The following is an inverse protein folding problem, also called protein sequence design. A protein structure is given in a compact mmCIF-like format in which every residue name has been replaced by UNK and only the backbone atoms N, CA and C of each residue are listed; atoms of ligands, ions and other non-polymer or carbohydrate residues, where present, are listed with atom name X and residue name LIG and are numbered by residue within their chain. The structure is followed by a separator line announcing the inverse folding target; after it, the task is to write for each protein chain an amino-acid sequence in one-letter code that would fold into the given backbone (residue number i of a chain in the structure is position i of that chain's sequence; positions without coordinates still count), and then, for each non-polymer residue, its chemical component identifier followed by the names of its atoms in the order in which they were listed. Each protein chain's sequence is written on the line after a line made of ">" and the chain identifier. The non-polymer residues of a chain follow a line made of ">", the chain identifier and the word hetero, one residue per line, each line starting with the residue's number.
data_IF_243560644660
#
_entry.id   IF_243560644660
#
_cell.length_a   1.000
_cell.length_b   1.000
_cell.length_c   1.000
_cell.angle_alpha   90.00
_cell.angle_beta   90.00
_cell.angle_gamma   90.00
#
_symmetry.space_group_name_H-M   'P 1'
#
loop_
_entity.id
_entity.type
_entity.pdbx_description
1 polymer ?
#
# COMPACT_ATOMS: atom_id res chain seq x y z
N UNK A 1 -3.38 16.58 -24.48
CA UNK A 1 -3.63 16.96 -22.87
C UNK A 1 -3.18 15.73 -22.20
N UNK A 2 -2.55 15.79 -20.76
CA UNK A 2 -3.04 14.96 -20.00
C UNK A 2 -4.29 15.02 -19.15
N UNK A 3 -4.97 14.26 -19.45
CA UNK A 3 -6.48 14.22 -18.79
C UNK A 3 -6.27 13.38 -17.29
N UNK A 4 -5.25 12.86 -16.74
CA UNK A 4 -5.04 12.32 -15.64
C UNK A 4 -3.42 12.35 -15.16
N UNK A 5 -3.45 13.03 -14.43
CA UNK A 5 -2.14 12.85 -13.96
C UNK A 5 -1.89 11.87 -12.17
N UNK A 6 -1.39 10.46 -12.33
CA UNK A 6 -1.59 9.89 -11.21
C UNK A 6 -0.11 9.80 -10.85
N UNK A 7 0.34 9.99 -9.01
CA UNK A 7 1.76 9.88 -8.80
C UNK A 7 0.95 8.47 -7.38
N UNK A 8 2.46 7.88 -7.31
CA UNK A 8 2.31 7.23 -5.44
C UNK A 8 3.69 8.11 -5.13
N UNK A 9 2.55 7.97 -3.46
CA UNK A 9 3.81 8.12 -1.86
C UNK A 9 3.90 7.08 -1.58
N UNK A 10 4.81 6.29 -1.59
CA UNK A 10 4.95 5.24 -1.02
C UNK A 10 6.91 4.73 -0.64
N UNK A 11 6.76 4.10 0.36
CA UNK A 11 8.24 3.54 0.60
C UNK A 11 8.56 2.42 -0.80
N UNK A 12 9.64 2.22 -0.73
CA UNK A 12 10.40 1.05 -1.85
C UNK A 12 9.61 0.09 -1.40
N UNK A 13 9.76 -1.26 -2.18
CA UNK A 13 8.85 -2.45 -1.45
C UNK A 13 7.33 -2.64 -1.22
N UNK A 14 7.08 -0.85 -1.34
CA UNK A 14 5.09 -0.97 -0.54
C UNK A 14 4.11 -1.76 -1.31
N UNK A 15 4.25 -2.06 -2.68
CA UNK A 15 3.46 -2.71 -3.62
C UNK A 15 3.19 -1.81 -5.26
N UNK A 16 4.11 -0.79 -5.20
CA UNK A 16 3.21 -0.16 -6.12
C UNK A 16 2.71 -0.21 -7.60
N UNK A 17 4.07 -0.96 -7.99
CA UNK A 17 4.08 -1.37 -9.61
C UNK A 17 3.06 -2.37 -9.68
N UNK A 18 2.76 -3.61 -8.75
CA UNK A 18 1.42 -4.39 -8.82
C UNK A 18 0.39 -3.46 -8.37
N UNK A 19 -0.08 -2.70 -7.42
CA UNK A 19 -0.93 -1.84 -7.30
C UNK A 19 -1.45 -1.22 -9.03
N UNK A 20 -0.73 -0.50 -10.00
CA UNK A 20 -0.82 -0.15 -11.13
C UNK A 20 -0.96 -0.63 -11.86
N UNK A 21 -0.38 -1.90 -11.75
CA UNK A 21 -0.83 -3.15 -13.43
C UNK A 21 -1.90 -3.63 -13.07
N UNK A 22 -2.76 -3.62 -11.65
CA UNK A 22 -3.84 -4.45 -11.44
C UNK A 22 -4.92 -3.72 -11.80
N UNK A 23 -4.62 -2.16 -11.07
CA UNK A 23 -5.71 -1.33 -11.35
C UNK A 23 -5.54 -1.10 -12.47
N UNK A 24 -4.87 -0.76 -13.80
CA UNK A 24 -4.43 -0.36 -14.96
C UNK A 24 -3.97 -1.19 -16.18
N UNK A 25 -4.64 -2.51 -16.11
CA UNK A 25 -4.11 -3.21 -17.09
C UNK A 25 -3.54 -3.60 -18.15
N UNK A 26 -4.16 -2.42 -19.08
CA UNK A 26 -3.75 -1.90 -20.36
C UNK A 26 -2.77 -0.78 -20.31
N UNK A 27 -2.45 -0.22 -19.55
CA UNK A 27 -1.36 0.66 -19.59
C UNK A 27 -0.03 0.52 -19.62
N UNK A 28 0.20 1.57 -20.43
CA UNK A 28 1.77 1.36 -21.53
C UNK A 28 2.68 1.64 -21.08
N UNK A 29 3.60 0.85 -20.58
CA UNK A 29 5.04 1.26 -19.82
C UNK A 29 5.38 1.90 -21.25
N UNK A 30 6.16 3.10 -20.73
CA UNK A 30 6.78 4.02 -21.81
C UNK A 30 7.75 3.25 -22.41
N UNK A 31 8.44 2.75 -21.40
CA UNK A 31 9.88 2.25 -21.39
C UNK A 31 9.93 0.74 -22.31
N UNK A 32 9.19 -0.30 -22.12
CA UNK A 32 8.89 -1.55 -22.49
C UNK A 32 8.19 -0.97 -23.81
N UNK A 33 7.92 -0.38 -24.38
CA UNK A 33 7.04 -0.24 -25.35
C UNK A 33 7.89 -0.07 -26.57
N UNK A 34 9.00 1.45 -25.92
CA UNK A 34 10.32 1.22 -26.70
C UNK A 34 10.72 0.00 -27.04
N UNK A 35 10.60 -0.97 -26.93
CA UNK A 35 11.50 -2.08 -27.08
C UNK A 35 12.41 -2.68 -25.98
N UNK A 36 12.18 -2.77 -24.79
CA UNK A 36 13.03 -3.42 -23.33
C UNK A 36 12.63 -4.62 -23.49
N UNK A 37 13.79 -5.58 -23.71
CA UNK A 37 13.19 -7.06 -23.92
C UNK A 37 13.79 -7.66 -22.54
N UNK A 38 14.91 -7.35 -21.84
CA UNK A 38 15.75 -7.58 -20.50
C UNK A 38 15.84 -6.74 -19.32
N UNK A 39 16.38 -7.26 -18.30
CA UNK A 39 17.04 -6.37 -17.24
C UNK A 39 18.12 -5.74 -17.66
N UNK A 40 19.23 -5.98 -18.49
CA UNK A 40 20.03 -5.19 -18.93
C UNK A 40 20.08 -4.59 -19.76
N UNK A 41 18.76 -4.17 -20.19
CA UNK A 41 19.22 -3.30 -21.33
C UNK A 41 19.70 -3.44 -22.52
N UNK A 42 20.82 -4.21 -22.58
CA UNK A 42 21.71 -4.51 -23.90
C UNK A 42 20.61 -5.18 -25.17
N UNK A 43 20.16 -5.82 -25.60
CA UNK A 43 18.85 -6.04 -26.73
C UNK A 43 18.39 -4.98 -27.05
N UNK A 44 17.67 -3.85 -25.95
CA UNK A 44 16.93 -2.57 -26.27
C UNK A 44 18.52 -1.67 -26.86
N UNK A 45 19.04 -1.47 -26.49
CA UNK A 45 19.96 -0.90 -26.53
C UNK A 45 20.51 -1.30 -28.23
N UNK A 46 20.57 -2.10 -28.31
CA UNK A 46 20.96 -2.96 -29.74
C UNK A 46 20.12 -2.39 -30.55
N UNK A 47 18.47 -2.63 -30.82
CA UNK A 47 17.51 -2.25 -31.26
C UNK A 47 17.22 -0.88 -31.40
N UNK A 48 17.77 0.10 -30.61
CA UNK A 48 17.46 1.30 -30.22
C UNK A 48 18.66 2.00 -31.75
N UNK A 49 20.16 1.47 -31.15
CA UNK A 49 21.41 1.67 -32.20
C UNK A 49 21.23 1.44 -34.10
N UNK A 50 20.35 0.05 -34.01
CA UNK A 50 19.59 -0.55 -35.41
C UNK A 50 18.68 0.33 -36.20
N UNK A 51 17.74 1.15 -35.62
CA UNK A 51 16.77 2.23 -35.64
C UNK A 51 17.00 3.26 -35.80
N UNK A 52 18.29 4.19 -36.22
CA UNK A 52 18.93 4.76 -36.30
C UNK A 52 18.60 6.39 -35.35
N UNK A 53 18.12 6.12 -34.31
CA UNK A 53 16.96 6.96 -33.34
C UNK A 53 17.33 7.19 -32.13
N UNK A 54 18.01 6.22 -31.75
CA UNK A 54 18.34 6.04 -30.23
C UNK A 54 19.64 5.82 -29.50
N UNK A 55 19.80 6.47 -28.65
CA UNK A 55 20.79 6.62 -27.11
C UNK A 55 22.44 6.42 -27.50
N UNK A 56 23.03 6.85 -28.47
CA UNK A 56 24.50 6.37 -28.68
C UNK A 56 25.11 6.80 -27.16
N UNK A 57 25.88 6.52 -26.81
CA UNK A 57 27.01 6.99 -25.57
C UNK A 57 27.40 7.95 -25.30
N UNK A 58 27.13 8.81 -26.28
CA UNK A 58 27.28 10.64 -25.64
C UNK A 58 25.99 11.30 -25.31
N UNK A 59 24.51 10.89 -25.82
CA UNK A 59 23.67 11.37 -25.66
C UNK A 59 23.40 12.26 -24.37
N UNK A 60 22.95 13.74 -24.40
CA UNK A 60 22.85 14.22 -23.73
C UNK A 60 20.74 14.09 -23.05
N UNK A 61 20.74 14.35 -21.59
CA UNK A 61 19.82 14.11 -20.77
C UNK A 61 18.35 14.92 -22.02
N UNK A 62 18.83 15.55 -23.03
CA UNK A 62 17.63 16.28 -23.60
C UNK A 62 17.60 16.04 -24.95
N UNK A 63 18.59 14.96 -25.82
CA UNK A 63 18.37 14.35 -26.41
C UNK A 63 17.63 12.76 -26.56
N UNK A 64 18.21 12.40 -25.39
CA UNK A 64 16.88 11.17 -24.67
C UNK A 64 15.86 11.32 -24.14
N UNK A 65 15.38 12.63 -24.06
CA UNK A 65 13.75 13.09 -23.77
C UNK A 65 13.37 13.39 -25.04
N UNK A 66 13.95 13.53 -26.06
CA UNK A 66 13.33 13.82 -27.48
C UNK A 66 12.72 13.16 -28.10
N UNK A 67 14.22 11.99 -27.75
CA UNK A 67 14.08 10.58 -28.21
C UNK A 67 12.36 10.01 -28.59
N UNK A 68 12.33 9.48 -26.88
CA UNK A 68 11.23 9.29 -26.25
C UNK A 68 9.89 9.64 -26.79
N UNK A 69 10.18 11.20 -26.36
CA UNK A 69 8.81 12.39 -26.74
C UNK A 69 8.60 12.17 -28.08
N UNK A 70 9.23 11.75 -29.36
CA UNK A 70 8.62 11.01 -30.85
C UNK A 70 8.04 10.43 -30.62
N UNK A 71 8.68 9.29 -30.03
CA UNK A 71 8.10 7.64 -29.79
C UNK A 71 6.77 7.91 -28.96
N UNK A 72 6.42 8.66 -28.43
CA UNK A 72 5.07 8.86 -27.54
C UNK A 72 4.17 9.28 -28.34
N UNK A 73 4.53 10.50 -29.08
CA UNK A 73 3.86 11.24 -30.16
C UNK A 73 3.01 10.29 -31.57
N UNK A 74 3.95 9.65 -32.12
CA UNK A 74 4.24 8.22 -33.16
C UNK A 74 3.16 7.18 -32.18
N UNK A 75 3.38 6.98 -31.34
CA UNK A 75 2.45 5.59 -31.18
C UNK A 75 1.00 6.20 -30.62
N UNK A 76 0.55 7.52 -29.93
CA UNK A 76 -0.59 8.13 -29.50
C UNK A 76 -0.98 8.30 -30.69
N UNK A 77 -0.50 8.98 -32.17
CA UNK A 77 -0.94 9.19 -33.16
C UNK A 77 -1.42 8.04 -33.90
N UNK A 78 -1.30 6.97 -33.66
CA UNK A 78 -1.39 5.43 -34.28
C UNK A 78 -2.60 4.90 -33.25
N UNK A 79 -2.75 4.84 -32.00
CA UNK A 79 -3.34 4.21 -31.01
C UNK A 79 -4.04 4.95 -30.51
N UNK A 80 -4.37 6.28 -30.69
CA UNK A 80 -5.30 7.55 -29.73
C UNK A 80 -4.76 7.25 -28.34
N UNK A 81 -5.83 7.78 -27.76
CA UNK A 81 -6.05 7.91 -26.32
C UNK A 81 -5.33 6.58 -25.78
N UNK A 82 -4.25 6.42 -24.51
CA UNK A 82 -3.70 5.47 -23.82
C UNK A 82 -3.49 6.39 -22.33
N UNK A 83 -2.90 4.74 -21.38
CA UNK A 83 -2.74 5.12 -20.17
C UNK A 83 -1.47 5.00 -19.93
N UNK A 84 -0.50 6.12 -19.96
CA UNK A 84 0.79 5.89 -20.21
C UNK A 84 1.34 5.44 -18.61
N UNK A 85 2.31 4.62 -18.48
CA UNK A 85 3.22 4.44 -17.33
C UNK A 85 4.63 4.95 -17.08
N UNK A 86 4.94 5.77 -16.70
CA UNK A 86 6.57 6.19 -16.79
C UNK A 86 7.11 5.76 -14.86
N UNK A 87 8.08 5.17 -15.40
CA UNK A 87 8.87 4.77 -14.06
C UNK A 87 11.07 5.34 -14.38
N UNK A 88 11.18 6.07 -13.19
CA UNK A 88 12.52 6.41 -13.21
C UNK A 88 13.49 5.29 -13.38
N UNK A 89 12.49 3.78 -12.55
CA UNK A 89 13.54 2.28 -12.38
C UNK A 89 13.91 2.06 -14.24
N UNK A 90 12.65 2.01 -14.79
CA UNK A 90 12.79 1.73 -15.98
C UNK A 90 13.69 2.40 -17.04
N UNK A 91 13.49 4.21 -17.06
CA UNK A 91 14.50 4.81 -17.89
C UNK A 91 15.97 4.53 -17.79
N UNK A 92 16.76 3.90 -16.11
CA UNK A 92 17.77 3.52 -16.11
C UNK A 92 18.26 2.06 -16.93
N UNK A 93 17.10 1.77 -17.41
CA UNK A 93 18.06 0.18 -18.41
C UNK A 93 18.03 0.96 -19.60
N UNK A 94 17.74 2.30 -20.53
CA UNK A 94 18.47 2.71 -21.49
C UNK A 94 19.47 3.77 -21.30
N UNK A 95 20.12 3.63 -20.41
CA UNK A 95 21.21 4.81 -19.90
C UNK A 95 22.39 4.45 -19.88
N UNK A 96 23.35 4.90 -20.46
CA UNK A 96 25.03 4.49 -20.58
C UNK A 96 25.25 4.39 -18.85
N UNK A 97 26.23 3.66 -18.73
CA UNK A 97 26.51 3.22 -17.38
C UNK A 97 25.42 2.72 -16.28
N UNK A 98 24.32 2.23 -16.72
CA UNK A 98 23.55 0.92 -15.84
C UNK A 98 24.21 0.11 -15.80
N UNK A 99 24.42 -0.55 -14.85
CA UNK A 99 24.52 -1.95 -14.50
C UNK A 99 23.70 -2.45 -13.30
N UNK A 100 22.96 -3.90 -13.31
CA UNK A 100 22.27 -4.60 -12.00
C UNK A 100 22.51 -4.01 -10.78
N UNK A 101 24.02 -4.34 -11.16
CA UNK A 101 24.82 -3.78 -9.70
C UNK A 101 24.83 -2.80 -8.99
N UNK A 102 25.04 -1.65 -10.44
CA UNK A 102 25.32 0.13 -9.63
C UNK A 102 24.11 0.62 -10.16
N UNK A 103 22.96 0.79 -10.39
CA UNK A 103 22.13 1.46 -10.89
C UNK A 103 22.10 2.56 -10.23
N UNK A 104 22.56 2.60 -9.10
CA UNK A 104 22.59 4.46 -8.50
C UNK A 104 23.63 5.48 -9.50
N UNK A 105 24.55 4.74 -9.95
CA UNK A 105 25.08 6.16 -11.43
C UNK A 105 23.99 6.90 -11.97
N UNK A 106 23.21 5.67 -12.53
CA UNK A 106 22.46 6.53 -13.55
C UNK A 106 21.13 7.45 -12.80
N UNK A 107 21.29 6.72 -11.67
CA UNK A 107 19.74 7.51 -10.74
C UNK A 107 19.38 8.64 -10.74
N UNK A 108 20.33 9.73 -10.64
CA UNK A 108 19.61 10.89 -10.79
C UNK A 108 19.21 11.62 -12.26
N UNK A 109 20.13 11.18 -13.21
CA UNK A 109 19.55 11.25 -14.87
C UNK A 109 18.73 10.52 -14.75
N UNK A 110 18.08 9.46 -14.59
CA UNK A 110 17.24 9.03 -14.80
C UNK A 110 15.99 9.70 -14.22
N UNK A 111 15.57 9.71 -13.53
CA UNK A 111 14.82 11.04 -12.86
C UNK A 111 14.54 12.61 -13.06
N UNK A 112 15.96 13.27 -13.95
CA UNK A 112 15.72 13.90 -14.02
C UNK A 112 15.11 13.80 -15.73
N UNK A 113 15.53 12.76 -16.49
CA UNK A 113 14.51 12.39 -17.87
C UNK A 113 13.18 11.83 -17.71
N UNK A 114 12.79 11.66 -16.18
CA UNK A 114 11.43 11.14 -16.07
C UNK A 114 10.30 12.51 -16.33
N UNK A 115 11.23 13.43 -15.39
CA UNK A 115 10.51 14.73 -15.15
C UNK A 115 10.65 15.38 -16.28
N UNK A 116 11.71 15.98 -17.08
CA UNK A 116 11.67 16.00 -18.60
C UNK A 116 10.30 15.65 -19.23
N UNK A 117 9.94 14.66 -19.53
CA UNK A 117 9.28 13.59 -20.45
C UNK A 117 8.00 14.20 -19.71
N UNK A 118 7.49 14.05 -18.30
CA UNK A 118 6.37 14.89 -17.73
C UNK A 118 5.96 16.38 -18.09
N UNK A 119 7.16 17.22 -18.52
CA UNK A 119 6.91 18.18 -18.61
C UNK A 119 6.77 18.52 -20.39
N UNK A 120 7.30 17.94 -21.44
CA UNK A 120 6.96 18.20 -22.17
C UNK A 120 5.99 17.12 -22.90
N UNK A 121 5.03 16.30 -22.16
CA UNK A 121 4.15 15.84 -22.57
C UNK A 121 3.00 16.88 -22.30
N UNK A 122 2.73 17.48 -21.01
CA UNK A 122 2.33 18.27 -20.74
C UNK A 122 2.02 19.66 -21.37
N UNK A 123 3.39 20.37 -22.13
CA UNK A 123 3.37 20.99 -23.10
C UNK A 123 2.72 20.68 -24.00
N UNK A 124 2.53 19.54 -24.92
CA UNK A 124 2.30 18.97 -26.15
C UNK A 124 0.53 18.92 -26.62
N UNK A 125 -0.08 20.26 -26.71
CA UNK A 125 -1.05 19.71 -27.20
C UNK A 125 -1.69 18.81 -27.87
N UNK A 126 -1.28 18.26 -29.30
CA UNK A 126 -1.61 16.92 -29.73
C UNK A 126 -1.56 15.29 -29.16
N UNK A 127 -0.61 15.60 -27.62
CA UNK A 127 -1.30 14.75 -26.75
C UNK A 127 -2.52 14.25 -26.27
N UNK A 128 -3.10 13.41 -26.16
CA UNK A 128 -4.18 12.74 -25.53
C UNK A 128 -3.80 11.22 -24.96
N UNK A 129 -3.53 11.66 -23.56
CA UNK A 129 -3.25 10.75 -22.22
C UNK A 129 -3.96 10.81 -20.80
N UNK A 130 -3.62 9.64 -20.44
CA UNK A 130 -3.65 9.60 -18.96
C UNK A 130 -2.28 9.37 -18.48
N UNK A 131 -1.37 9.64 -17.63
CA UNK A 131 -0.39 9.07 -17.18
C UNK A 131 -0.02 9.11 -15.94
N UNK A 132 0.79 8.08 -15.61
CA UNK A 132 1.29 7.45 -14.07
C UNK A 132 2.26 7.74 -13.85
N UNK A 133 3.32 7.94 -12.82
CA UNK A 133 4.57 7.76 -12.29
C UNK A 133 4.34 6.86 -11.56
N UNK A 134 4.99 5.86 -11.53
CA UNK A 134 5.48 4.87 -10.98
C UNK A 134 6.64 5.31 -10.13
N UNK A 135 7.27 5.87 -9.35
CA UNK A 135 8.02 6.57 -8.16
C UNK A 135 7.92 6.54 -7.02
N UNK A 136 8.62 6.67 -5.99
CA UNK A 136 8.43 6.61 -4.35
C UNK A 136 7.72 8.05 -4.21
N UNK A 137 7.82 8.82 -4.69
CA UNK A 137 6.99 10.41 -4.37
C UNK A 137 7.32 10.88 -3.47
N UNK A 138 8.46 10.51 -2.31
CA UNK A 138 8.81 10.66 -1.09
C UNK A 138 9.94 11.78 -1.16
N UNK A 139 9.93 11.97 -2.27
CA UNK A 139 10.93 13.23 -2.89
C UNK A 139 10.00 14.77 -3.25
N UNK A 140 9.41 15.23 -1.69
CA UNK A 140 8.63 16.45 -1.91
C UNK A 140 9.23 17.35 -2.82
N UNK A 141 10.32 17.67 -2.88
CA UNK A 141 11.07 18.91 -3.85
C UNK A 141 10.64 18.82 -5.19
N UNK A 142 10.81 17.16 -5.55
CA UNK A 142 10.71 16.97 -6.80
C UNK A 142 9.01 16.83 -7.26
N UNK A 143 8.02 16.07 -6.31
CA UNK A 143 6.93 15.80 -6.76
C UNK A 143 6.07 16.94 -6.84
N UNK A 144 6.54 18.38 -6.08
CA UNK A 144 5.87 19.35 -5.89
C UNK A 144 6.26 19.84 -6.96
N UNK A 145 7.37 20.29 -7.75
CA UNK A 145 7.96 20.69 -8.83
C UNK A 145 6.77 20.70 -9.91
N UNK A 146 6.79 18.88 -10.27
CA UNK A 146 5.97 18.23 -11.19
C UNK A 146 4.54 19.00 -10.96
N UNK A 147 3.47 18.72 -9.98
CA UNK A 147 2.06 19.28 -9.63
C UNK A 147 2.50 20.65 -9.80
N UNK A 148 3.22 21.57 -9.89
CA UNK A 148 2.78 22.81 -9.49
C UNK A 148 3.25 23.09 -11.59
N UNK A 149 3.76 22.83 -12.01
CA UNK A 149 4.25 22.67 -13.58
C UNK A 149 2.94 22.14 -14.04
N UNK A 150 2.46 20.90 -14.16
CA UNK A 150 1.11 20.53 -13.88
C UNK A 150 0.30 21.12 -13.87
N UNK A 151 -0.31 21.97 -12.86
CA UNK A 151 -1.49 22.94 -12.63
C UNK A 151 -0.99 23.71 -13.41
N UNK A 152 -0.40 24.68 -13.95
CA UNK A 152 0.06 25.86 -14.59
C UNK A 152 -0.13 25.79 -16.13
N UNK A 153 -0.38 24.16 -16.53
CA UNK A 153 -0.57 23.50 -17.93
C UNK A 153 -2.08 22.90 -18.03
N UNK A 154 -2.79 23.11 -16.96
CA UNK A 154 -4.48 23.08 -16.83
C UNK A 154 -4.19 21.38 -17.14
N UNK A 155 -3.53 20.60 -16.72
CA UNK A 155 -3.36 18.96 -16.29
C UNK A 155 -4.81 18.75 -15.76
N UNK A 156 -5.61 18.05 -16.17
CA UNK A 156 -7.18 17.69 -15.65
C UNK A 156 -6.90 16.99 -14.75
N UNK A 157 -7.25 15.88 -14.14
CA UNK A 157 -7.54 15.59 -12.72
C UNK A 157 -5.66 14.95 -12.38
N UNK A 158 -5.30 15.66 -10.96
CA UNK A 158 -4.06 15.05 -10.01
C UNK A 158 -4.57 14.12 -9.18
N UNK A 159 -3.99 12.83 -8.81
CA UNK A 159 -4.47 12.38 -8.52
C UNK A 159 -2.99 11.35 -7.75
N UNK A 160 -3.02 11.40 -6.12
CA UNK A 160 -1.91 11.10 -5.46
C UNK A 160 -2.31 9.73 -4.82
N UNK A 161 -2.15 8.56 -5.08
CA UNK A 161 -1.91 7.64 -4.54
C UNK A 161 -0.73 6.90 -2.98
N UNK A 162 -1.64 7.27 -2.04
CA UNK A 162 -0.59 6.71 -1.01
C UNK A 162 -0.64 5.24 -0.48
N UNK A 163 0.42 4.89 -0.17
CA UNK A 163 0.47 3.46 0.41
C UNK A 163 1.31 3.27 1.45
N UNK A 164 0.00 2.96 2.53
CA UNK A 164 0.04 3.00 3.85
C UNK A 164 0.90 1.43 4.60
N UNK A 165 1.92 1.03 4.11
CA UNK A 165 2.46 -0.45 3.67
C UNK A 165 3.26 -0.49 4.73
N UNK A 166 3.38 -0.74 6.00
CA UNK A 166 4.20 -0.85 6.80
C UNK A 166 5.82 -1.00 6.56
N UNK A 167 6.34 -0.74 7.31
CA UNK A 167 7.92 -0.87 7.16
C UNK A 167 8.80 -1.91 6.97
N UNK A 168 8.15 -2.66 8.31
CA UNK A 168 8.63 -4.27 8.52
C UNK A 168 8.12 -5.25 7.30
N UNK A 169 7.12 -4.53 6.71
CA UNK A 169 6.69 -5.38 5.49
C UNK A 169 7.43 -5.40 4.43
N UNK A 170 7.67 -3.97 4.22
CA UNK A 170 8.94 -3.52 3.23
C UNK A 170 10.06 -4.10 3.41
N UNK A 171 10.52 -4.31 4.46
CA UNK A 171 11.75 -4.49 4.51
C UNK A 171 11.98 -6.41 4.25
N UNK A 172 10.84 -6.90 4.92
CA UNK A 172 10.68 -8.60 4.24
C UNK A 172 10.37 -8.92 3.30
N UNK A 173 9.76 -7.87 2.30
CA UNK A 173 9.83 -7.95 0.69
C UNK A 173 10.96 -7.66 0.30
N UNK A 174 11.86 -6.59 0.93
CA UNK A 174 12.74 -6.62 0.01
C UNK A 174 14.23 -7.68 0.07
N UNK A 175 14.15 -8.35 1.31
CA UNK A 175 14.27 -9.78 1.30
C UNK A 175 14.36 -10.80 0.19
N UNK A 176 13.00 -10.82 -0.39
CA UNK A 176 12.92 -11.55 -1.55
C UNK A 176 13.15 -11.37 -3.16
N UNK A 177 13.74 -9.78 -2.84
CA UNK A 177 13.64 -9.05 -4.21
C UNK A 177 15.08 -9.49 -5.05
N UNK A 178 15.32 -9.53 -6.20
CA UNK A 178 16.25 -9.60 -6.88
C UNK A 178 17.06 -8.20 -6.58
N UNK A 179 16.40 -7.22 -6.97
CA UNK A 179 16.96 -6.12 -6.83
C UNK A 179 16.94 -5.49 -5.39
N UNK A 180 18.07 -5.03 -5.11
CA UNK A 180 18.17 -4.55 -3.45
C UNK A 180 18.37 -2.91 -3.22
N UNK A 181 17.51 -2.82 -2.21
CA UNK A 181 17.05 -0.94 -1.70
C UNK A 181 18.31 -1.03 -0.66
N UNK A 182 19.30 0.02 -0.51
CA UNK A 182 19.64 0.09 1.00
C UNK A 182 18.73 0.26 1.42
N UNK A 183 19.00 -0.58 3.15
CA UNK A 183 17.80 -0.75 4.23
C UNK A 183 17.55 0.59 5.13
N UNK A 184 19.01 1.65 5.20
CA UNK A 184 19.10 3.11 5.35
C UNK A 184 18.05 3.81 4.86
N UNK A 185 18.01 3.39 3.29
CA UNK A 185 17.15 4.46 2.49
C UNK A 185 15.40 4.04 2.92
N UNK A 186 15.47 3.04 3.22
CA UNK A 186 13.87 2.52 3.51
C UNK A 186 13.82 3.08 4.83
N UNK A 187 14.95 3.17 5.65
CA UNK A 187 14.24 4.08 6.80
C UNK A 187 14.48 5.47 7.09
N UNK A 188 15.39 5.91 6.47
CA UNK A 188 15.77 7.79 5.95
C UNK A 188 13.68 7.90 5.34
N UNK A 189 13.12 7.25 4.16
CA UNK A 189 11.93 7.41 3.35
C UNK A 189 10.83 7.22 4.63
N UNK A 190 11.03 6.12 5.20
CA UNK A 190 10.20 5.99 6.60
C UNK A 190 9.60 7.66 7.60
N UNK A 191 10.57 8.12 7.60
CA UNK A 191 10.65 9.26 8.65
C UNK A 191 10.00 10.09 7.96
N UNK A 192 9.86 10.45 6.90
CA UNK A 192 9.36 11.34 5.79
C UNK A 192 8.20 11.27 5.31
N UNK A 193 7.87 10.25 5.09
CA UNK A 193 6.55 9.78 4.48
C UNK A 193 5.11 10.23 4.67
N UNK A 194 4.75 10.90 6.19
CA UNK A 194 3.91 11.30 6.77
C UNK A 194 3.88 13.06 6.08
N UNK A 195 5.43 13.62 6.22
CA UNK A 195 5.35 15.10 5.92
C UNK A 195 5.13 15.00 4.13
N UNK A 196 5.28 14.08 3.75
CA UNK A 196 5.17 13.77 1.74
C UNK A 196 3.79 14.03 1.92
N UNK A 197 3.03 13.13 2.40
CA UNK A 197 1.19 12.94 2.40
C UNK A 197 0.55 14.04 2.26
N UNK A 198 0.67 14.87 4.13
CA UNK A 198 0.42 15.95 4.82
C UNK A 198 0.61 17.21 3.59
N UNK A 199 1.89 17.05 2.80
CA UNK A 199 2.26 18.49 1.90
C UNK A 199 1.08 18.49 0.50
N UNK A 200 0.97 16.65 0.05
CA UNK A 200 0.05 16.46 -1.38
C UNK A 200 -1.48 16.53 -0.99
N UNK A 201 -1.75 16.44 0.04
CA UNK A 201 -3.57 15.87 0.33
C UNK A 201 -4.16 17.66 -0.33
N UNK A 202 -3.38 18.63 0.25
CA UNK A 202 -4.21 20.05 -0.51
C UNK A 202 -3.54 20.52 -1.79
N UNK A 203 -2.96 19.55 -2.28
CA UNK A 203 -2.23 20.20 -3.45
C UNK A 203 -3.14 19.00 -4.83
N UNK A 204 -4.16 18.10 -4.24
CA UNK A 204 -4.19 16.98 -5.55
C UNK A 204 -6.00 17.17 -5.22
N UNK A 205 -6.68 16.83 -6.29
CA UNK A 205 -8.16 16.41 -7.10
C UNK A 205 -8.72 15.50 -6.27
N UNK A 206 -7.99 14.31 -6.12
CA UNK A 206 -7.73 13.11 -5.31
C UNK A 206 -6.57 12.47 -4.71
N UNK A 207 -6.86 12.30 -3.50
CA UNK A 207 -6.08 11.51 -2.47
C UNK A 207 -6.19 9.83 -2.06
N UNK A 208 -5.97 8.75 -2.91
CA UNK A 208 -6.20 7.46 -2.47
C UNK A 208 -5.55 7.13 -1.43
N UNK A 209 -6.04 6.43 -0.52
CA UNK A 209 -4.74 5.88 0.55
C UNK A 209 -5.08 4.12 0.33
N UNK A 210 -3.80 3.45 -0.11
CA UNK A 210 -3.77 2.38 -0.52
C UNK A 210 -3.75 1.26 0.94
N UNK A 211 -3.86 1.18 1.73
CA UNK A 211 -4.11 0.44 2.59
C UNK A 211 -3.53 -1.20 2.92
N UNK A 212 -2.07 -1.28 4.11
CA UNK A 212 -1.81 -2.51 4.17
C UNK A 212 -2.40 -3.65 3.96
N UNK A 213 -3.77 -3.53 5.15
CA UNK A 213 -4.50 -4.24 5.26
C UNK A 213 -6.38 -4.55 4.42
N UNK A 214 -5.52 -4.85 3.00
CA UNK A 214 -6.57 -4.68 2.08
C UNK A 214 -7.22 -5.99 1.80
N UNK A 215 -7.06 -7.23 2.99
CA UNK A 215 -7.51 -8.43 3.10
C UNK A 215 -9.10 -7.62 3.21
N UNK A 216 -9.94 -8.51 2.48
CA UNK A 216 -11.45 -8.43 2.17
C UNK A 216 -12.24 -8.26 3.62
N UNK A 217 -11.86 -9.25 4.60
CA UNK A 217 -12.52 -10.00 5.35
C UNK A 217 -11.22 -10.14 6.53
N UNK A 218 -11.97 -9.17 7.57
CA UNK A 218 -11.52 -8.95 9.12
C UNK A 218 -12.11 -9.95 10.00
N UNK A 219 -11.23 -10.44 11.05
CA UNK A 219 -11.75 -11.29 12.34
C UNK A 219 -10.52 -10.19 13.26
N UNK A 220 -11.64 -9.94 14.16
CA UNK A 220 -11.17 -9.30 15.53
C UNK A 220 -11.35 -10.29 16.78
N UNK A 221 -10.36 -10.53 17.67
CA UNK A 221 -10.60 -11.01 18.47
C UNK A 221 -10.86 -9.24 19.53
N UNK A 222 -11.67 -9.66 20.45
CA UNK A 222 -12.57 -8.80 21.62
C UNK A 222 -11.53 -8.90 22.75
N UNK A 223 -11.20 -9.48 23.63
CA UNK A 223 -10.70 -9.45 25.07
C UNK A 223 -9.34 -9.14 24.54
N UNK A 224 -8.47 -7.73 25.06
CA UNK A 224 -7.34 -7.57 24.99
C UNK A 224 -6.84 -6.95 23.68
N UNK A 225 -8.17 -6.94 22.82
CA UNK A 225 -7.78 -5.92 21.05
C UNK A 225 -8.92 -5.03 21.08
N UNK A 226 -10.13 -5.29 20.92
CA UNK A 226 -11.21 -4.43 21.28
C UNK A 226 -11.81 -3.66 22.27
N UNK A 227 -11.30 -4.64 23.34
CA UNK A 227 -11.63 -4.34 24.93
C UNK A 227 -10.17 -4.60 25.95
N UNK A 228 -10.48 -3.48 26.44
CA UNK A 228 -9.12 -3.03 27.51
C UNK A 228 -9.28 -4.42 29.00
N UNK A 229 -8.94 -5.71 28.26
CA UNK A 229 -9.00 -6.80 29.72
C UNK A 229 -8.04 -7.04 30.48
N UNK A 230 -6.44 -5.93 30.22
CA UNK A 230 -5.44 -6.31 31.61
C UNK A 230 -5.75 -5.44 32.50
N UNK A 231 -6.98 -4.83 32.80
CA UNK A 231 -7.63 -4.49 34.04
C UNK A 231 -8.76 -4.94 34.67
N UNK A 232 -8.68 -6.07 34.59
CA UNK A 232 -9.47 -7.05 34.72
C UNK A 232 -8.93 -7.58 36.52
N UNK A 233 -9.91 -7.24 37.54
CA UNK A 233 -9.60 -7.75 39.01
C UNK A 233 -9.38 -8.83 38.91
N UNK A 234 -7.96 -9.66 39.11
CA UNK A 234 -7.94 -10.86 39.91
C UNK A 234 -8.22 -10.93 40.95
N UNK A 235 -8.53 -11.87 41.19
CA UNK A 235 -9.26 -12.55 43.06
C UNK A 235 -7.74 -12.64 43.80
N UNK A 236 -7.41 -12.79 45.20
CA UNK A 236 -6.38 -12.51 45.75
C UNK A 236 -6.23 -14.01 45.66
N UNK A 237 -6.08 -14.92 44.89
CA UNK A 237 -5.64 -16.10 44.48
C UNK A 237 -5.34 -16.27 43.05
N UNK A 238 -5.46 -14.90 42.35
CA UNK A 238 -5.09 -14.93 40.67
C UNK A 238 -5.85 -15.58 39.98
N UNK A 239 -7.08 -15.60 40.09
CA UNK A 239 -8.25 -16.43 39.83
C UNK A 239 -8.93 -15.46 38.74
N UNK A 240 -9.06 -14.99 37.89
CA UNK A 240 -10.05 -14.02 36.90
C UNK A 240 -11.21 -14.23 37.71
N UNK A 241 -12.33 -13.08 38.01
CA UNK A 241 -13.80 -13.61 38.62
C UNK A 241 -14.41 -13.98 37.06
N UNK A 242 -14.23 -14.95 36.65
CA UNK A 242 -14.74 -15.55 35.13
C UNK A 242 -16.26 -15.25 35.66
N UNK A 243 -16.53 -15.54 36.71
CA UNK A 243 -17.66 -15.72 37.56
C UNK A 243 -19.01 -14.85 37.90
N UNK A 244 -18.21 -13.27 38.08
CA UNK A 244 -19.00 -12.32 38.40
C UNK A 244 -19.90 -12.08 36.80
N UNK A 245 -21.01 -11.73 37.02
CA UNK A 245 -21.85 -10.93 36.05
C UNK A 245 -21.70 -9.66 36.38
N UNK A 246 -20.90 -8.97 35.16
CA UNK A 246 -20.93 -7.56 34.11
C UNK A 246 -19.34 -7.08 34.06
N UNK A 247 -18.27 -8.36 34.21
CA UNK A 247 -17.08 -8.02 33.69
C UNK A 247 -16.84 -7.63 32.54
N UNK A 248 -17.21 -8.21 31.67
CA UNK A 248 -17.33 -7.84 30.10
C UNK A 248 -17.75 -6.98 29.55
N UNK A 249 -19.35 -6.81 30.14
CA UNK A 249 -19.85 -5.60 29.58
C UNK A 249 -19.58 -4.41 30.14
N UNK A 250 -18.61 -4.26 31.56
CA UNK A 250 -17.76 -2.94 31.62
C UNK A 250 -16.76 -2.71 31.40
N UNK A 251 -15.87 -3.67 30.58
CA UNK A 251 -14.78 -3.14 29.92
C UNK A 251 -14.35 -1.98 29.12
N UNK A 252 -13.59 -1.19 29.42
CA UNK A 252 -13.53 0.08 28.53
C UNK A 252 -12.79 -0.57 26.84
N UNK A 253 -13.64 0.10 26.01
CA UNK A 253 -13.10 0.47 24.97
C UNK A 253 -11.91 0.21 24.12
N UNK A 254 -11.07 -0.23 23.77
CA UNK A 254 -9.97 0.22 23.21
C UNK A 254 -10.57 0.98 21.32
N UNK A 255 -10.97 2.38 21.95
CA UNK A 255 -11.20 3.19 20.98
C UNK A 255 -10.54 3.42 19.29
N UNK A 256 -9.47 3.67 19.83
CA UNK A 256 -8.44 3.92 18.53
C UNK A 256 -8.51 2.48 17.62
N UNK A 257 -8.30 1.23 18.06
CA UNK A 257 -8.96 0.23 17.00
C UNK A 257 -9.96 0.06 16.57
N UNK A 258 -10.97 0.58 17.32
CA UNK A 258 -12.64 0.32 16.83
C UNK A 258 -12.44 1.62 15.84
N UNK A 259 -11.78 2.79 15.64
CA UNK A 259 -12.06 3.94 14.85
C UNK A 259 -11.18 3.42 13.51
N UNK A 260 -10.02 3.44 13.61
CA UNK A 260 -9.40 2.57 12.61
C UNK A 260 -10.11 1.23 11.61
N UNK A 261 -10.88 0.25 12.35
CA UNK A 261 -11.14 -0.83 11.64
C UNK A 261 -12.30 -0.42 10.68
N UNK A 262 -13.22 0.97 11.86
CA UNK A 262 -14.24 1.63 11.06
C UNK A 262 -13.99 2.64 9.76
N UNK A 263 -12.90 3.09 9.72
CA UNK A 263 -11.91 3.91 9.05
C UNK A 263 -11.93 3.08 7.63
N UNK A 264 -11.15 1.50 8.01
CA UNK A 264 -10.45 0.79 7.11
C UNK A 264 -10.82 -0.46 6.29
N UNK A 265 -12.35 -0.81 6.82
CA UNK A 265 -12.78 -2.13 6.45
C UNK A 265 -14.56 -1.33 6.20
N UNK A 266 -15.31 -1.94 5.30
CA UNK A 266 -16.65 -2.57 4.92
C UNK A 266 -16.86 -3.37 6.37
N UNK A 267 -17.90 -2.75 7.10
CA UNK A 267 -18.29 -3.65 8.22
C UNK A 267 -18.77 -4.83 7.75
N UNK A 268 -19.64 -4.74 6.77
CA UNK A 268 -20.30 -6.45 6.42
C UNK A 268 -19.11 -7.10 6.09
N UNK A 269 -17.78 -7.15 5.87
CA UNK A 269 -17.17 -7.80 6.12
C UNK A 269 -15.74 -7.96 7.20
N UNK A 270 -16.32 -7.28 8.42
CA UNK A 270 -15.98 -7.15 9.58
C UNK A 270 -16.51 -8.73 10.36
N UNK A 271 -15.52 -9.32 11.17
CA UNK A 271 -15.83 -10.31 12.17
C UNK A 271 -15.88 -10.45 13.16
N UNK A 272 -16.04 -10.50 14.59
CA UNK A 272 -15.78 -10.75 15.84
C UNK A 272 -15.27 -12.74 16.03
N UNK A 273 -14.54 -12.64 16.58
CA UNK A 273 -14.21 -14.35 16.53
C UNK A 273 -13.08 -14.45 18.03
N UNK A 274 -14.10 -14.23 19.26
CA UNK A 274 -13.18 -14.38 20.39
C UNK A 274 -14.11 -15.37 21.45
N UNK A 275 -12.92 -16.03 22.39
CA UNK A 275 -13.72 -17.13 23.01
C UNK A 275 -14.56 -16.52 24.37
N UNK A 276 -15.49 -17.82 24.15
CA UNK A 276 -16.24 -18.12 25.67
C UNK A 276 -16.61 -18.72 26.39
N UNK A 277 -16.35 -18.51 27.48
CA UNK A 277 -16.42 -19.79 28.33
C UNK A 277 -18.13 -20.32 29.02
N UNK A 278 -18.44 -19.55 28.85
CA UNK A 278 -19.94 -19.39 29.21
C UNK A 278 -20.62 -18.76 28.40
N UNK A 279 -22.20 -19.25 28.88
CA UNK A 279 -23.22 -17.77 28.34
C UNK A 279 -23.29 -16.39 29.14
N UNK A 280 -22.71 -16.39 30.37
CA UNK A 280 -23.25 -15.08 30.78
C UNK A 280 -21.96 -14.12 29.79
N UNK A 281 -20.88 -14.92 29.88
CA UNK A 281 -20.09 -14.28 29.37
C UNK A 281 -20.19 -13.75 27.78
N UNK A 282 -20.99 -14.65 26.89
CA UNK A 282 -21.59 -14.38 25.57
C UNK A 282 -22.17 -13.39 25.53
N UNK A 283 -23.72 -13.40 26.75
CA UNK A 283 -24.28 -11.98 27.02
C UNK A 283 -23.87 -10.76 27.16
N UNK A 284 -23.10 -11.03 27.59
CA UNK A 284 -22.20 -9.63 28.11
C UNK A 284 -21.42 -9.19 26.96
N UNK A 285 -20.89 -10.26 26.69
CA UNK A 285 -19.76 -9.08 25.14
C UNK A 285 -20.75 -8.96 23.75
N UNK A 286 -21.82 -9.72 23.57
CA UNK A 286 -23.04 -8.74 22.98
C UNK A 286 -23.37 -7.56 23.32
N UNK A 287 -23.64 -7.35 24.56
CA UNK A 287 -24.17 -5.95 24.91
C UNK A 287 -23.13 -5.32 24.92
N UNK A 288 -21.35 -5.40 25.14
CA UNK A 288 -20.48 -4.44 25.04
C UNK A 288 -20.99 -4.33 23.56
N UNK A 289 -20.48 -4.86 22.65
CA UNK A 289 -20.27 -4.74 21.07
C UNK A 289 -21.43 -3.82 20.47
N UNK A 290 -22.53 -4.24 21.38
CA UNK A 290 -23.94 -3.07 20.73
C UNK A 290 -23.68 -2.09 21.34
N UNK A 291 -23.35 -1.58 22.54
CA UNK A 291 -22.71 -0.39 23.26
C UNK A 291 -21.46 0.28 22.59
N UNK A 292 -20.75 -0.57 21.98
CA UNK A 292 -19.18 0.32 21.85
C UNK A 292 -18.78 0.29 20.14
N UNK A 293 -19.47 -0.85 19.45
CA UNK A 293 -19.60 -1.16 17.93
C UNK A 293 -20.71 -1.81 17.44
N UNK A 294 -21.57 -0.65 17.29
CA UNK A 294 -23.13 -1.43 17.30
C UNK A 294 -23.17 -1.90 15.88
N UNK A 295 -21.77 -1.37 14.94
CA UNK A 295 -21.74 -1.66 13.27
C UNK A 295 -21.26 -2.63 12.98
N UNK A 296 -20.68 -3.80 13.96
CA UNK A 296 -20.93 -5.18 13.73
C UNK A 296 -22.28 -5.72 13.92
N UNK A 297 -22.47 -6.50 12.65
CA UNK A 297 -23.99 -7.42 12.22
C UNK A 297 -24.29 -8.81 13.42
N UNK A 298 -25.04 -9.09 13.95
CA UNK A 298 -25.15 -9.96 14.73
C UNK A 298 -24.45 -10.93 14.10
N UNK A 299 -25.02 -11.45 13.09
CA UNK A 299 -24.43 -12.49 12.25
C UNK A 299 -22.97 -13.15 12.12
N UNK A 300 -22.36 -11.64 12.49
CA UNK A 300 -20.56 -11.61 12.47
C UNK A 300 -19.92 -11.99 13.76
N UNK A 301 -20.87 -11.81 14.64
CA UNK A 301 -20.66 -12.09 16.28
C UNK A 301 -20.31 -13.68 16.55
N UNK A 302 -19.31 -14.61 16.38
CA UNK A 302 -18.72 -15.48 16.78
C UNK A 302 -17.91 -15.91 17.99
N UNK A 303 -19.08 -16.81 18.84
CA UNK A 303 -17.75 -17.00 20.13
C UNK A 303 -17.59 -18.69 19.86
N UNK A 304 -15.90 -19.07 20.59
CA UNK A 304 -15.47 -20.00 20.08
C UNK A 304 -15.37 -20.35 21.76
N UNK A 305 -15.71 -22.00 21.98
CA UNK A 305 -15.56 -22.07 23.45
C UNK A 305 -14.24 -21.36 24.15
N UNK A 306 -13.15 -22.03 23.63
CA UNK A 306 -12.07 -22.09 23.84
C UNK A 306 -10.64 -21.37 22.96
N UNK A 307 -9.83 -20.49 23.50
CA UNK A 307 -9.36 -19.59 22.60
C UNK A 307 -8.18 -20.32 21.82
N UNK A 308 -7.25 -21.25 22.58
CA UNK A 308 -6.55 -22.83 21.78
C UNK A 308 -7.07 -23.19 20.64
N UNK A 309 -8.14 -23.22 20.36
CA UNK A 309 -8.90 -23.79 19.27
C UNK A 309 -9.52 -22.55 18.08
N UNK A 310 -9.14 -21.36 18.37
CA UNK A 310 -9.30 -20.34 17.26
C UNK A 310 -9.31 -20.56 16.40
N UNK A 311 -7.93 -20.55 15.96
CA UNK A 311 -7.16 -20.71 14.83
C UNK A 311 -7.83 -22.30 13.96
N UNK A 312 -8.15 -22.49 14.39
CA UNK A 312 -8.90 -24.29 13.49
C UNK A 312 -10.24 -23.86 13.20
N UNK A 313 -10.78 -23.08 14.59
CA UNK A 313 -12.74 -22.41 13.82
C UNK A 313 -11.98 -21.63 12.80
N UNK A 314 -11.24 -20.61 12.90
CA UNK A 314 -10.97 -19.57 11.92
C UNK A 314 -10.67 -20.43 10.52
N UNK A 315 -10.05 -21.11 10.51
CA UNK A 315 -9.78 -22.31 9.11
C UNK A 315 -11.28 -22.94 8.22
N UNK A 316 -11.67 -23.31 9.32
CA UNK A 316 -12.78 -24.10 9.11
C UNK A 316 -14.08 -22.91 8.49
N UNK A 317 -13.96 -21.78 9.27
CA UNK A 317 -15.38 -20.86 8.66
C UNK A 317 -14.74 -19.95 7.38
N UNK A 318 -12.99 -20.22 7.10
CA UNK A 318 -12.47 -19.90 6.05
C UNK A 318 -13.42 -20.23 4.76
N UNK A 319 -13.00 -21.84 4.67
CA UNK A 319 -13.23 -22.65 4.27
C UNK A 319 -14.76 -22.82 3.67
N UNK A 320 -15.83 -22.68 5.23
CA UNK A 320 -16.91 -22.50 4.41
C UNK A 320 -17.59 -21.55 3.88
N UNK A 321 -17.49 -20.63 3.88
CA UNK A 321 -17.49 -19.24 3.44
C UNK A 321 -16.48 -19.42 2.02
N UNK A 322 -16.12 -20.04 1.81
CA UNK A 322 -15.23 -19.92 -0.09
C UNK A 322 -14.07 -19.15 -0.10
N UNK A 323 -13.54 -18.71 0.90
CA UNK A 323 -12.51 -17.32 1.05
C UNK A 323 -11.25 -17.74 0.81
N UNK A 324 -10.57 -17.04 -0.12
CA UNK A 324 -9.17 -17.08 -0.50
C UNK A 324 -8.42 -17.16 1.52
N UNK A 325 -7.62 -17.49 1.85
CA UNK A 325 -7.04 -17.17 3.33
C UNK A 325 -5.98 -15.68 3.05
N UNK A 326 -5.45 -15.91 1.73
CA UNK A 326 -4.99 -14.53 1.45
C UNK A 326 -5.71 -13.58 1.79
N UNK A 327 -7.48 -13.08 1.38
CA UNK A 327 -8.02 -12.29 1.38
C UNK A 327 -8.61 -12.24 3.20
N UNK A 328 -8.19 -12.61 4.15
CA UNK A 328 -8.70 -12.85 4.99
C UNK A 328 -7.51 -11.96 6.21
N UNK A 329 -7.60 -11.38 7.30
CA UNK A 329 -6.96 -10.62 8.26
C UNK A 329 -7.43 -11.10 9.39
N UNK A 330 -6.58 -11.34 10.41
CA UNK A 330 -6.97 -11.40 11.79
C UNK A 330 -6.42 -10.57 12.66
N UNK A 331 -7.01 -9.79 13.45
CA UNK A 331 -6.27 -8.80 14.86
C UNK A 331 -6.56 -9.63 15.98
N UNK A 332 -5.97 -9.98 16.83
CA UNK A 332 -5.94 -11.17 17.91
C UNK A 332 -4.48 -10.92 19.05
N UNK A 333 -4.45 -10.22 20.38
CA UNK A 333 -3.80 -10.13 21.41
C UNK A 333 -2.48 -11.04 21.43
N UNK A 334 -3.21 -12.85 20.86
CA UNK A 334 -3.05 -13.84 21.72
C UNK A 334 -2.31 -14.32 20.59
N UNK A 335 -0.68 -14.51 21.09
CA UNK A 335 0.41 -14.87 20.33
C UNK A 335 0.19 -16.08 19.56
N UNK A 336 -0.24 -17.06 20.51
CA UNK A 336 -0.57 -18.94 19.70
C UNK A 336 -1.50 -18.75 18.51
N UNK A 337 -2.50 -18.13 19.00
CA UNK A 337 -3.76 -17.76 17.73
C UNK A 337 -3.13 -16.84 16.51
N UNK A 338 -2.06 -16.19 16.52
CA UNK A 338 -1.27 -15.07 15.69
C UNK A 338 -0.49 -16.43 14.52
N UNK A 339 0.70 -16.68 15.24
CA UNK A 339 1.33 -18.27 14.66
C UNK A 339 1.04 -18.94 13.80
N UNK A 340 -0.05 -19.54 14.65
CA UNK A 340 -0.79 -20.66 13.48
C UNK A 340 -1.73 -20.29 12.67
N UNK A 341 -2.34 -18.76 12.65
CA UNK A 341 -2.84 -17.88 11.36
C UNK A 341 -1.99 -18.29 10.83
N UNK A 342 -0.91 -17.36 10.87
CA UNK A 342 0.47 -17.06 9.89
C UNK A 342 0.71 -18.51 9.03
N UNK A 343 1.09 -19.74 9.93
CA UNK A 343 0.87 -20.91 9.42
C UNK A 343 -0.10 -21.37 8.15
N UNK A 344 -0.60 -21.26 8.41
CA UNK A 344 -1.93 -20.97 7.17
C UNK A 344 -2.64 -20.45 6.73
N UNK A 345 -1.59 -19.22 6.18
CA UNK A 345 -1.27 -18.28 5.34
C UNK A 345 -2.14 -16.88 5.24
N UNK A 346 -3.15 -17.25 6.77
CA UNK A 346 -3.78 -15.75 7.03
C UNK A 346 -2.84 -14.87 7.59
N UNK A 347 -3.13 -13.69 6.78
CA UNK A 347 -2.36 -12.14 7.40
C UNK A 347 -2.93 -11.93 8.99
N UNK A 348 -2.44 -12.07 10.03
CA UNK A 348 -2.26 -12.46 11.66
C UNK A 348 -1.56 -10.85 11.99
N UNK A 349 -1.82 -10.19 13.13
CA UNK A 349 -1.62 -8.98 13.39
C UNK A 349 -2.17 -8.49 14.90
N UNK A 350 -0.66 -8.54 15.20
CA UNK A 350 -0.92 -8.01 17.06
C UNK A 350 -1.49 -6.57 16.70
N UNK A 351 -2.71 -6.12 18.11
CA UNK A 351 -2.92 -5.44 17.91
C UNK A 351 -2.23 -3.78 18.54
N UNK A 352 -0.65 -4.17 18.95
CA UNK A 352 0.07 -2.90 19.18
C UNK A 352 1.14 -2.71 17.95
N UNK A 353 1.01 -3.39 16.91
CA UNK A 353 1.05 -2.99 15.23
C UNK A 353 0.05 -1.95 14.89
N UNK A 354 -1.16 -2.22 15.37
CA UNK A 354 -1.91 -0.79 14.74
C UNK A 354 -1.69 0.10 15.47
N UNK A 355 -1.29 0.03 16.77
CA UNK A 355 -0.73 1.48 17.97
C UNK A 355 0.06 2.14 17.25
N UNK A 356 1.37 1.48 16.89
CA UNK A 356 2.73 1.82 15.95
C UNK A 356 1.97 2.95 14.73
N UNK A 357 1.20 2.32 14.14
CA UNK A 357 0.36 3.00 13.07
C UNK A 357 -0.35 4.07 13.30
N UNK A 358 -1.34 4.03 14.63
CA UNK A 358 -2.14 5.05 14.82
C UNK A 358 -1.06 6.21 15.19
N UNK A 359 0.03 6.06 16.38
CA UNK A 359 0.28 6.80 17.15
C UNK A 359 1.35 7.92 16.09
N UNK A 360 1.43 7.26 14.62
CA UNK A 360 2.33 8.25 13.42
C UNK A 360 1.50 9.41 13.25
N UNK A 361 0.21 8.75 13.42
CA UNK A 361 -1.20 9.86 12.75
C UNK A 361 -1.74 10.94 14.14
N UNK A 362 -1.57 10.73 15.22
CA UNK A 362 -2.48 11.22 16.37
C UNK A 362 -1.40 12.66 16.96
N UNK A 363 0.02 13.00 16.47
CA UNK A 363 1.19 13.39 17.03
C UNK A 363 0.81 14.83 15.73
N UNK A 364 -0.01 14.90 15.27
CA UNK A 364 -0.60 16.52 14.59
C UNK A 364 -1.82 16.98 14.49
N UNK A 365 -2.46 16.56 15.38
CA UNK A 365 -3.61 16.98 15.36
C UNK A 365 -3.35 18.75 16.85
#
# INVERSE_FOLDING_TARGET
>A
MINQFVFACALPCAGKSTYFNEKYPNAIHIVNECGYADESGEAHRKMLAEDKGCITETESNEEVTLNIMKYIKKFLEKKGHQTLIMSADEIKHVLNGYTPEHPEIVHEQSVQIARSLIYAIADESEIDCDLILDGGGINNRYNLSIIEVLRSKNVGKITCVFFDTPIEVCLKRLEKRSRKVPVDDIYRKNLKIEVCKNRYIPLVDEFIRVDYFTNKYLLLDMDGTLACYGKAKLDIHGNSDFVSSELFKNLKPVKHIIDFVKEHYDMKNVYIVTACANSIAWSEKNEWLDRFFPEILVENRMFVGNKNYKHVFIEQFAAKMKWDVKDVCIIDDFHDTLAKCTEIGINAVHPSNIYAMIDKYSYQA
#
